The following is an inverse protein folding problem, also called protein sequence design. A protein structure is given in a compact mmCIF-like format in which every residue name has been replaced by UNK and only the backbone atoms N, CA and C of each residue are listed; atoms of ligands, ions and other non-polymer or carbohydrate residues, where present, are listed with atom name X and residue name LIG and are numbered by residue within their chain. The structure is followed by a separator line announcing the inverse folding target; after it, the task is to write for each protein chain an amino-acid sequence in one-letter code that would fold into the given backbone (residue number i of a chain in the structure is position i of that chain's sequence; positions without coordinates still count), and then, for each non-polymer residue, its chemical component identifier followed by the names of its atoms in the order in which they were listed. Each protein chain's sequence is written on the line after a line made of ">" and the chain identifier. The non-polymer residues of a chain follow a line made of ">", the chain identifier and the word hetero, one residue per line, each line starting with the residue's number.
data_IF_942732771654
#
_entry.id   IF_942732771654
#
_cell.length_a   1.000
_cell.length_b   1.000
_cell.length_c   1.000
_cell.angle_alpha   90.00
_cell.angle_beta   90.00
_cell.angle_gamma   90.00
#
_symmetry.space_group_name_H-M   'P 1'
#
loop_
_entity.id
_entity.type
_entity.pdbx_description
1 polymer ?
#
# COMPACT_ATOMS: atom_id res chain seq x y z
N UNK A 1 44.67 -37.38 -25.09
CA UNK A 1 44.45 -36.64 -23.84
C UNK A 1 42.78 -36.12 -23.41
N UNK A 2 41.74 -36.44 -22.89
CA UNK A 2 40.37 -36.17 -22.60
C UNK A 2 40.91 -35.10 -21.65
N UNK A 3 40.59 -33.71 -21.52
CA UNK A 3 40.02 -32.27 -20.81
C UNK A 3 38.62 -32.52 -20.27
N UNK A 4 38.76 -33.30 -18.85
CA UNK A 4 37.54 -33.65 -18.46
C UNK A 4 36.53 -32.11 -18.12
N UNK A 5 35.60 -31.87 -18.99
CA UNK A 5 34.31 -30.86 -18.69
C UNK A 5 33.61 -30.64 -17.26
N UNK A 6 34.73 -30.43 -15.87
CA UNK A 6 34.16 -30.22 -14.96
C UNK A 6 33.50 -28.90 -14.64
N UNK A 7 33.56 -27.64 -15.78
CA UNK A 7 33.09 -26.20 -15.28
C UNK A 7 31.77 -25.87 -15.64
N UNK A 8 31.20 -26.40 -16.75
CA UNK A 8 29.96 -26.23 -17.17
C UNK A 8 29.01 -26.62 -16.61
N UNK A 9 28.86 -27.70 -15.27
CA UNK A 9 27.78 -28.14 -14.87
C UNK A 9 27.42 -27.51 -13.20
N UNK A 10 28.24 -26.59 -13.00
CA UNK A 10 28.97 -25.56 -11.67
C UNK A 10 28.06 -24.33 -12.13
N UNK A 11 27.91 -23.96 -13.40
CA UNK A 11 27.67 -22.63 -13.94
C UNK A 11 26.16 -23.26 -14.29
N UNK A 12 25.41 -24.17 -14.61
CA UNK A 12 24.51 -24.04 -14.90
C UNK A 12 23.55 -24.25 -14.10
N UNK A 13 24.10 -24.88 -12.53
CA UNK A 13 22.90 -25.03 -11.50
C UNK A 13 23.05 -23.52 -10.58
N UNK A 14 23.93 -22.56 -10.71
CA UNK A 14 23.77 -21.49 -10.65
C UNK A 14 23.08 -20.68 -11.17
N UNK A 15 23.13 -20.80 -12.14
CA UNK A 15 22.38 -20.11 -13.56
C UNK A 15 20.83 -20.26 -12.61
N UNK A 16 20.37 -21.80 -12.49
CA UNK A 16 19.13 -22.33 -12.20
C UNK A 16 18.16 -21.85 -11.18
N UNK A 17 19.43 -21.72 -10.35
CA UNK A 17 19.11 -21.15 -8.99
C UNK A 17 18.67 -19.52 -8.45
N UNK A 18 19.25 -19.02 -9.34
CA UNK A 18 19.14 -17.35 -8.93
C UNK A 18 17.67 -17.30 -10.08
N UNK A 19 17.25 -18.17 -10.96
CA UNK A 19 16.25 -17.72 -11.81
C UNK A 19 15.03 -18.13 -11.20
N UNK A 20 15.28 -19.29 -10.46
CA UNK A 20 14.40 -19.43 -9.35
C UNK A 20 13.88 -18.36 -8.31
N UNK A 21 14.58 -17.89 -7.16
CA UNK A 21 14.65 -16.84 -6.89
C UNK A 21 13.91 -15.64 -7.33
N UNK A 22 14.54 -15.01 -8.48
CA UNK A 22 13.72 -13.84 -9.04
C UNK A 22 11.63 -14.13 -9.10
N UNK A 23 12.11 -15.49 -9.45
CA UNK A 23 10.17 -15.94 -9.95
C UNK A 23 9.83 -16.02 -8.91
N UNK A 24 9.98 -16.34 -7.49
CA UNK A 24 9.19 -16.36 -6.11
C UNK A 24 8.95 -14.75 -5.72
N UNK A 25 9.95 -14.16 -5.71
CA UNK A 25 9.73 -13.17 -5.54
C UNK A 25 8.92 -12.15 -5.95
N UNK A 26 9.14 -12.13 -7.78
CA UNK A 26 7.86 -11.57 -8.40
C UNK A 26 6.38 -12.11 -8.09
N UNK A 27 6.59 -13.40 -8.07
CA UNK A 27 4.88 -13.96 -7.28
C UNK A 27 4.79 -12.78 -6.42
N UNK A 28 5.10 -13.44 -5.00
CA UNK A 28 5.01 -12.81 -4.07
C UNK A 28 4.34 -11.33 -3.70
N UNK A 29 5.10 -10.56 -4.83
CA UNK A 29 4.88 -9.14 -5.04
C UNK A 29 3.52 -8.50 -5.71
N UNK A 30 3.60 -9.83 -6.66
CA UNK A 30 2.12 -9.46 -7.61
C UNK A 30 1.00 -9.59 -6.30
N UNK A 31 1.29 -11.09 -5.62
CA UNK A 31 0.24 -11.16 -4.37
C UNK A 31 -0.09 -10.03 -3.71
N UNK A 32 0.84 -9.18 -3.38
CA UNK A 32 0.73 -8.01 -2.17
C UNK A 32 0.00 -7.19 -3.38
N UNK A 33 0.23 -6.65 -3.98
CA UNK A 33 -0.41 -6.52 -5.14
C UNK A 33 -1.77 -6.38 -5.33
N UNK A 34 -2.41 -7.10 -6.03
CA UNK A 34 -3.54 -7.86 -6.00
C UNK A 34 -4.60 -7.63 -4.78
N UNK A 35 -4.43 -8.61 -3.73
CA UNK A 35 -4.34 -7.80 -1.93
C UNK A 35 -4.75 -6.36 -2.27
N UNK A 36 -3.65 -5.73 -1.90
CA UNK A 36 -3.82 -4.26 -2.10
C UNK A 36 -4.93 -3.93 -2.67
N UNK A 37 -4.97 -4.14 -3.96
CA UNK A 37 -6.22 -3.65 -4.73
C UNK A 37 -7.61 -4.06 -4.20
N UNK A 38 -7.68 -5.14 -3.98
CA UNK A 38 -8.78 -5.83 -3.01
C UNK A 38 -9.41 -4.85 -1.72
N UNK A 39 -8.42 -4.60 -0.76
CA UNK A 39 -8.98 -3.59 0.08
C UNK A 39 -8.88 -2.42 -0.57
N UNK A 40 -8.44 -1.63 -1.12
CA UNK A 40 -8.38 -0.37 -1.58
C UNK A 40 -10.28 -0.37 -2.22
N UNK A 41 -10.50 -1.43 -2.99
CA UNK A 41 -11.93 -1.06 -3.76
C UNK A 41 -12.43 -1.41 -2.98
N UNK A 42 -12.33 -2.14 -1.91
CA UNK A 42 -13.32 -3.14 -0.72
C UNK A 42 -13.94 -4.64 -1.26
N UNK A 43 -13.39 -5.17 -1.60
CA UNK A 43 -13.41 -6.77 -2.09
C UNK A 43 -13.29 -7.31 -1.38
N UNK A 44 -11.97 -6.93 -0.34
CA UNK A 44 -11.86 -7.38 1.04
C UNK A 44 -12.16 -6.63 1.90
N UNK A 45 -12.97 -6.83 3.53
CA UNK A 45 -13.78 -6.16 4.45
C UNK A 45 -12.33 -6.02 5.30
N UNK A 46 -12.48 -4.45 5.91
CA UNK A 46 -11.68 -3.87 6.19
C UNK A 46 -12.96 -3.61 7.40
N UNK A 47 -12.41 -3.34 8.59
CA UNK A 47 -13.02 -3.01 9.80
C UNK A 47 -12.24 -1.68 10.08
N UNK A 48 -13.10 -0.59 10.12
CA UNK A 48 -12.50 0.63 10.47
C UNK A 48 -14.06 1.69 11.21
N UNK A 49 -13.71 2.73 12.10
CA UNK A 49 -15.11 3.82 12.71
C UNK A 49 -14.42 5.29 12.27
N UNK A 50 -15.69 5.85 13.00
CA UNK A 50 -14.89 7.34 12.79
C UNK A 50 -14.30 8.09 13.72
N UNK A 51 -13.63 8.82 13.88
CA UNK A 51 -12.64 9.34 15.40
C UNK A 51 -13.55 9.88 15.98
N UNK A 52 -13.80 9.51 17.19
CA UNK A 52 -14.13 10.02 18.11
C UNK A 52 -15.71 9.20 18.16
N UNK A 53 -15.83 8.44 17.10
CA UNK A 53 -17.22 7.33 17.64
C UNK A 53 -17.01 5.76 17.53
N UNK A 54 -16.87 5.00 18.23
CA UNK A 54 -16.40 3.42 18.35
C UNK A 54 -17.61 2.24 17.37
N UNK A 55 -18.36 3.55 16.86
CA UNK A 55 -19.15 2.18 16.17
C UNK A 55 -18.45 1.54 14.99
N UNK A 56 -18.87 0.58 14.67
CA UNK A 56 -18.41 -0.09 13.14
C UNK A 56 -18.69 0.54 12.20
N UNK A 57 -18.37 0.94 11.01
CA UNK A 57 -18.84 1.29 9.57
C UNK A 57 -19.24 0.46 8.88
N UNK A 58 -20.05 0.21 7.92
CA UNK A 58 -20.53 -0.90 7.24
C UNK A 58 -19.68 -0.84 6.20
N UNK A 59 -19.59 -2.18 5.96
CA UNK A 59 -18.16 -2.43 4.61
C UNK A 59 -17.97 -1.55 3.35
N UNK A 60 -19.57 -1.24 3.12
CA UNK A 60 -19.52 -0.39 1.54
C UNK A 60 -19.23 0.98 2.34
N UNK A 61 -19.34 1.62 3.55
CA UNK A 61 -18.56 3.07 3.51
C UNK A 61 -16.74 3.12 3.69
N UNK A 62 -16.39 1.94 4.47
CA UNK A 62 -15.27 1.52 4.89
C UNK A 62 -13.78 1.80 3.57
N UNK A 63 -14.31 1.44 2.05
CA UNK A 63 -13.27 1.32 0.89
C UNK A 63 -12.98 2.36 0.46
N UNK A 64 -11.79 2.63 0.31
CA UNK A 64 -10.68 3.72 -0.07
C UNK A 64 -11.59 4.30 -1.08
N UNK A 65 -11.20 3.95 -1.88
CA UNK A 65 -12.18 4.74 -3.59
C UNK A 65 -12.95 5.18 -3.41
N UNK A 66 -14.25 4.84 -2.38
CA UNK A 66 -14.63 5.97 -2.38
C UNK A 66 -14.77 7.53 -2.29
N UNK A 67 -13.47 7.53 -1.53
CA UNK A 67 -13.28 9.38 -1.10
C UNK A 67 -12.07 9.61 -2.24
N UNK A 68 -11.00 8.44 -2.69
CA UNK A 68 -10.35 8.69 -3.30
C UNK A 68 -9.96 8.70 -5.00
N UNK A 69 -10.88 7.94 -5.44
CA UNK A 69 -10.70 8.03 -6.86
C UNK A 69 -11.72 9.15 -7.37
N UNK A 70 -11.78 9.84 -8.43
CA UNK A 70 -12.68 10.91 -9.22
C UNK A 70 -13.57 10.21 -9.61
N UNK A 71 -14.84 10.87 -9.65
CA UNK A 71 -15.90 10.39 -10.26
C UNK A 71 -16.72 11.15 -11.33
N UNK A 72 -17.72 10.51 -11.79
CA UNK A 72 -18.57 10.98 -12.66
C UNK A 72 -18.75 12.38 -12.38
N UNK A 73 -18.95 12.65 -11.39
CA UNK A 73 -19.77 14.31 -10.86
C UNK A 73 -18.66 15.26 -9.84
N UNK A 74 -17.23 14.46 -10.41
CA UNK A 74 -16.12 16.13 -10.10
C UNK A 74 -15.02 15.65 -9.57
N UNK A 75 -14.20 16.44 -9.28
CA UNK A 75 -12.86 16.17 -8.12
C UNK A 75 -13.05 14.91 -7.20
N UNK A 76 -12.22 14.31 -6.86
CA UNK A 76 -12.45 13.26 -5.66
C UNK A 76 -12.44 14.04 -3.96
N UNK A 77 -13.32 13.71 -3.40
CA UNK A 77 -13.31 13.76 -1.97
C UNK A 77 -11.99 14.25 -1.60
N UNK A 78 -11.37 13.09 -1.35
CA UNK A 78 -9.73 13.45 -0.60
C UNK A 78 -8.44 13.16 -1.78
N UNK A 79 -7.18 13.62 -1.42
CA UNK A 79 -6.25 13.38 -2.26
C UNK A 79 -6.13 12.18 -3.06
N UNK A 80 -5.64 12.11 -4.56
CA UNK A 80 -5.70 10.67 -4.60
C UNK A 80 -4.34 10.20 -3.92
N UNK A 81 -4.76 8.63 -3.81
CA UNK A 81 -3.42 7.76 -3.26
C UNK A 81 -2.63 7.20 -5.08
N UNK A 82 -2.00 7.67 -5.00
CA UNK A 82 -0.72 7.35 -5.61
C UNK A 82 0.84 7.29 -5.11
N UNK A 83 1.53 6.61 -5.63
CA UNK A 83 2.98 7.01 -5.66
C UNK A 83 3.30 8.34 -5.48
N UNK A 84 2.79 9.23 -6.29
CA UNK A 84 3.64 10.31 -6.62
C UNK A 84 3.00 11.09 -5.20
N UNK A 85 1.72 11.36 -4.99
CA UNK A 85 0.80 11.94 -4.05
C UNK A 85 1.22 11.47 -1.99
N UNK A 86 1.87 10.41 -2.61
CA UNK A 86 2.18 9.79 -0.94
C UNK A 86 3.79 10.04 -0.77
N UNK A 87 4.74 10.21 -1.89
CA UNK A 87 6.23 9.96 -2.05
C UNK A 87 6.87 11.11 -2.30
N UNK A 88 6.38 12.23 -2.85
CA UNK A 88 6.54 14.17 -2.96
C UNK A 88 6.40 14.22 -1.99
N UNK A 89 7.66 14.94 -1.21
CA UNK A 89 7.98 16.14 0.12
C UNK A 89 7.12 16.98 -0.36
N UNK A 90 6.34 17.14 0.56
CA UNK A 90 4.89 18.67 0.26
C UNK A 90 4.99 19.28 1.85
N UNK A 91 4.87 20.53 1.95
CA UNK A 91 5.09 21.20 3.35
C UNK A 91 3.30 21.20 3.30
N UNK A 92 2.90 21.12 4.79
CA UNK A 92 1.41 21.08 5.13
C UNK A 92 1.21 21.89 6.23
N UNK A 93 0.11 23.22 6.42
CA UNK A 93 0.02 23.88 7.35
C UNK A 93 1.52 24.61 7.95
N UNK A 94 2.22 25.02 6.88
CA UNK A 94 3.39 25.68 7.22
C UNK A 94 4.42 25.03 7.73
N UNK A 95 4.22 23.47 8.45
CA UNK A 95 5.62 22.75 8.63
C UNK A 95 6.18 22.48 7.90
N UNK A 96 7.52 21.74 8.14
CA UNK A 96 8.55 21.17 7.41
C UNK A 96 7.66 19.93 6.11
N UNK A 97 8.28 19.95 4.86
CA UNK A 97 7.53 19.54 4.08
C UNK A 97 7.97 18.16 4.70
N UNK A 98 7.07 16.92 4.48
CA UNK A 98 7.38 15.74 4.66
C UNK A 98 7.03 14.71 3.23
N UNK A 99 6.74 13.82 3.25
CA UNK A 99 6.42 12.68 2.27
C UNK A 99 6.37 11.06 3.55
N UNK A 100 5.24 10.55 2.97
CA UNK A 100 5.15 9.01 3.94
C UNK A 100 5.97 8.24 3.13
N UNK A 101 6.72 7.19 3.67
CA UNK A 101 6.91 6.29 3.70
C UNK A 101 5.97 5.10 4.40
N UNK A 102 5.88 3.69 4.22
CA UNK A 102 5.23 2.56 4.53
C UNK A 102 4.53 2.57 5.37
N UNK A 103 5.37 2.53 6.73
CA UNK A 103 5.21 2.92 8.54
C UNK A 103 4.21 4.16 8.61
N UNK A 104 4.25 4.76 8.21
CA UNK A 104 3.94 6.52 8.18
C UNK A 104 2.99 6.22 7.66
N UNK A 105 2.42 5.84 6.55
CA UNK A 105 1.39 5.76 5.98
C UNK A 105 0.29 4.57 6.81
N UNK A 106 1.04 3.91 7.04
CA UNK A 106 -0.25 2.68 8.15
C UNK A 106 -0.29 2.84 9.50
N UNK A 107 0.36 4.14 9.91
CA UNK A 107 0.28 4.40 11.39
C UNK A 107 -1.05 5.44 11.13
N UNK A 108 -0.94 6.60 10.23
CA UNK A 108 -1.86 7.52 9.85
C UNK A 108 -3.00 6.76 9.51
N UNK A 109 -3.30 5.43 8.97
CA UNK A 109 -4.48 4.94 8.90
C UNK A 109 -5.01 4.48 10.46
N UNK A 110 -4.51 4.15 10.95
CA UNK A 110 -4.70 3.21 12.49
C UNK A 110 -5.15 4.73 13.27
N UNK A 111 -3.97 5.81 13.37
CA UNK A 111 -4.25 6.70 14.18
C UNK A 111 -5.10 8.25 13.58
N UNK A 112 -5.36 8.25 12.73
CA UNK A 112 -6.41 9.64 11.69
C UNK A 112 -5.32 10.66 12.01
N UNK A 113 -4.00 10.73 12.06
CA UNK A 113 -2.88 12.21 12.20
C UNK A 113 -2.29 11.04 10.57
N UNK A 114 -1.74 12.43 10.14
CA UNK A 114 -0.92 12.15 8.89
C UNK A 114 0.63 12.14 9.68
N UNK A 115 1.81 12.04 8.63
CA UNK A 115 3.16 12.02 8.94
C UNK A 115 3.32 13.70 9.18
N UNK A 116 2.71 14.56 8.77
CA UNK A 116 2.63 16.10 9.34
C UNK A 116 2.75 16.71 10.80
N UNK A 117 1.73 15.31 11.56
CA UNK A 117 1.39 15.72 12.82
C UNK A 117 -0.17 16.20 12.36
N UNK A 118 -0.76 15.93 10.91
CA UNK A 118 -1.97 16.96 11.02
C UNK A 118 -3.00 15.91 11.60
N UNK A 119 -4.11 16.21 12.09
CA UNK A 119 -5.53 15.74 12.02
C UNK A 119 -6.45 15.16 10.99
N UNK A 120 -6.39 14.27 10.47
CA UNK A 120 -7.70 14.04 9.52
C UNK A 120 -8.46 14.81 9.52
N UNK A 121 -9.49 15.06 8.90
CA UNK A 121 -11.00 14.88 8.64
C UNK A 121 -12.16 13.87 8.90
N UNK A 122 -13.02 13.60 9.94
CA UNK A 122 -13.74 13.14 10.70
C UNK A 122 -14.06 12.54 9.67
N UNK A 123 -14.99 12.47 8.34
CA UNK A 123 -14.89 12.31 7.36
C UNK A 123 -14.53 10.70 7.02
N UNK A 124 -13.04 10.71 7.33
CA UNK A 124 -11.96 9.51 6.92
C UNK A 124 -11.89 8.17 8.06
N UNK A 125 -12.11 7.41 7.84
CA UNK A 125 -12.26 6.27 8.48
C UNK A 125 -10.65 5.54 9.34
N UNK A 126 -10.59 5.48 10.40
CA UNK A 126 -9.76 5.03 11.25
C UNK A 126 -9.35 3.75 11.13
N UNK A 127 -8.71 3.16 11.14
CA UNK A 127 -8.90 1.79 10.27
C UNK A 127 -8.31 0.66 11.21
N UNK A 128 -8.98 -0.45 11.73
CA UNK A 128 -8.08 -1.55 12.11
C UNK A 128 -6.87 -2.64 11.07
N UNK A 129 -6.19 -2.66 10.70
CA UNK A 129 -5.25 -3.05 10.01
C UNK A 129 -4.13 -4.04 10.56
N UNK A 130 -4.11 -5.21 9.81
CA UNK A 130 -3.15 -5.82 10.19
C UNK A 130 -1.81 -5.30 9.31
N UNK A 131 -0.47 -5.53 9.98
CA UNK A 131 0.58 -4.94 9.45
C UNK A 131 0.96 -5.30 7.92
N UNK A 132 0.06 -6.98 7.79
CA UNK A 132 0.20 -7.81 6.01
C UNK A 132 -0.51 -7.06 5.48
N UNK A 133 -2.26 -6.73 5.59
CA UNK A 133 -3.16 -5.64 4.93
C UNK A 133 -2.42 -4.58 4.61
N UNK A 134 -2.19 -3.95 5.20
CA UNK A 134 -1.52 -2.49 5.17
C UNK A 134 -0.25 -2.62 4.39
N UNK A 135 0.62 -3.65 4.17
CA UNK A 135 1.56 -3.22 3.41
C UNK A 135 0.94 -3.55 2.28
N UNK A 136 0.21 -4.81 2.12
CA UNK A 136 -0.65 -5.23 0.83
C UNK A 136 -0.94 -3.61 -0.05
N UNK A 137 -2.34 -3.24 0.89
CA UNK A 137 -2.37 -1.77 0.73
C UNK A 137 -1.00 -0.91 0.03
N UNK A 138 -0.19 -0.50 0.65
CA UNK A 138 1.20 0.44 0.33
C UNK A 138 1.53 -0.27 -0.96
N UNK A 139 1.83 -1.52 -1.03
CA UNK A 139 2.09 -2.15 -2.72
C UNK A 139 1.73 -1.61 -3.83
N UNK A 140 0.45 -1.94 -3.38
CA UNK A 140 -0.73 -1.54 -4.97
C UNK A 140 -0.91 0.02 -5.00
N UNK A 141 -0.44 1.16 -3.78
CA UNK A 141 -1.13 2.11 -3.90
C UNK A 141 0.68 2.69 -4.86
N UNK A 142 1.43 1.85 -4.89
CA UNK A 142 2.86 2.09 -5.41
C UNK A 142 2.71 1.95 -7.08
N UNK A 143 1.81 0.96 -7.25
CA UNK A 143 1.33 1.08 -8.63
C UNK A 143 0.30 2.13 -9.58
N UNK A 144 -0.47 3.00 -8.59
CA UNK A 144 -1.21 3.90 -9.32
C UNK A 144 -0.15 5.58 -8.72
#
# INVERSE_FOLDING_TARGET
>A
MMRRANGAWRAVLGVALAAASMLAAAADGSGDVERGRALFYGETDLAAHLRGDPAPLPASAVRCINCHAKTSRGEAFAPPLTSDSLRTLSPRRGGPPTAYDRDAFCSALGNSIDVANVVFVKAMPQYVLSDSDCSALWAYLMTQ
#
